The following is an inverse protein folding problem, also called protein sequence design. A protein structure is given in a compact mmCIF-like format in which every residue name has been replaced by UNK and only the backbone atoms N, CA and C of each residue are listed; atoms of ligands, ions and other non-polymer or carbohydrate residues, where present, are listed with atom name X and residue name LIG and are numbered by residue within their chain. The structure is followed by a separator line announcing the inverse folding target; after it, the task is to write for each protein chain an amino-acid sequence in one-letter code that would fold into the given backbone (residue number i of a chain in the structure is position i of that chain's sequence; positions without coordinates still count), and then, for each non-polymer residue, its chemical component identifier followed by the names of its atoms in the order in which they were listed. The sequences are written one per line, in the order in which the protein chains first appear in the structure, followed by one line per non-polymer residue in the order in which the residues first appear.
data_IF_965624620920
#
_entry.id   IF_965624620920
#
_cell.length_a   1.000
_cell.length_b   1.000
_cell.length_c   1.000
_cell.angle_alpha   90.00
_cell.angle_beta   90.00
_cell.angle_gamma   90.00
#
_symmetry.space_group_name_H-M   'P 1'
#
loop_
_entity.id
_entity.type
_entity.pdbx_description
1 polymer ?
#
# COMPACT_ATOMS: atom_id res chain seq x y z
N UNK A 1 14.60 -3.96 1.42
CA UNK A 1 12.93 -3.46 1.35
C UNK A 1 12.61 -4.65 1.80
N UNK A 2 10.74 -4.95 1.99
CA UNK A 2 10.76 -6.37 2.25
C UNK A 2 9.85 -6.95 1.51
N UNK A 3 9.08 -6.02 0.84
CA UNK A 3 7.41 -6.57 -0.19
C UNK A 3 8.16 -6.75 -1.32
N UNK A 4 9.08 -6.21 -2.06
CA UNK A 4 9.36 -5.99 -3.56
C UNK A 4 8.39 -5.09 -4.52
N UNK A 5 8.33 -5.75 -5.30
CA UNK A 5 7.56 -5.40 -6.80
C UNK A 5 6.05 -6.11 -6.26
N UNK A 6 5.58 -6.39 -5.19
CA UNK A 6 3.99 -6.84 -4.32
C UNK A 6 3.47 -5.85 -3.89
N UNK A 7 2.19 -5.84 -4.38
CA UNK A 7 0.88 -5.26 -3.15
C UNK A 7 0.33 -6.09 -2.38
N UNK A 8 -0.17 -5.62 -0.97
CA UNK A 8 -0.71 -6.04 -0.21
C UNK A 8 -1.99 -5.70 -0.23
N UNK A 9 -3.07 -7.13 -0.22
CA UNK A 9 -4.41 -6.67 -0.54
C UNK A 9 -5.12 -7.56 0.25
N UNK A 10 -5.68 -6.86 1.34
CA UNK A 10 -7.54 -8.01 1.80
C UNK A 10 -8.54 -8.00 1.03
N UNK A 11 -8.86 -9.21 0.64
CA UNK A 11 -9.98 -9.51 -0.70
C UNK A 11 -10.95 -10.40 0.06
N UNK A 12 -12.32 -10.72 -0.34
CA UNK A 12 -13.27 -11.36 0.45
C UNK A 12 -12.40 -11.95 1.70
N UNK A 13 -11.89 -11.65 2.73
CA UNK A 13 -11.77 -11.71 4.10
C UNK A 13 -10.51 -12.53 4.49
N UNK A 14 -9.69 -12.61 2.98
CA UNK A 14 -8.06 -12.71 3.15
C UNK A 14 -7.11 -12.04 2.63
N UNK A 15 -6.02 -12.50 3.28
CA UNK A 15 -4.53 -11.67 3.23
C UNK A 15 -4.01 -12.01 2.01
N UNK A 16 -3.56 -11.52 0.72
CA UNK A 16 -2.70 -11.49 -0.32
C UNK A 16 -1.40 -10.57 -0.24
N UNK A 17 -0.15 -11.30 -0.64
CA UNK A 17 0.45 -10.97 -1.69
C UNK A 17 0.35 -10.71 -3.04
N UNK A 18 -0.02 -9.73 -3.64
CA UNK A 18 -0.40 -9.56 -5.15
C UNK A 18 0.64 -9.26 -6.19
N UNK A 19 1.24 -9.80 -6.74
CA UNK A 19 2.56 -9.34 -7.97
C UNK A 19 1.73 -8.14 -8.91
N UNK A 20 2.54 -7.36 -8.63
CA UNK A 20 2.12 -5.97 -9.77
C UNK A 20 1.98 -6.83 -11.30
N UNK A 21 2.76 -7.50 -11.74
CA UNK A 21 2.50 -7.78 -12.74
C UNK A 21 0.67 -8.94 -13.13
N UNK A 22 0.67 -9.32 -12.26
CA UNK A 22 -0.65 -9.64 -12.08
C UNK A 22 -1.76 -8.65 -12.22
N UNK A 23 -1.75 -7.32 -12.07
CA UNK A 23 -2.07 -5.85 -11.55
C UNK A 23 -2.55 -4.74 -13.12
N UNK A 24 -3.87 -4.91 -13.50
CA UNK A 24 -3.81 -3.95 -14.73
C UNK A 24 -3.68 -2.83 -13.84
N UNK A 25 -4.57 -2.52 -13.29
CA UNK A 25 -5.05 -1.18 -12.22
C UNK A 25 -5.51 -1.13 -11.04
N UNK A 26 -5.53 -0.58 -10.04
CA UNK A 26 -5.95 0.20 -9.10
C UNK A 26 -6.49 1.49 -8.40
N UNK A 27 -7.85 1.02 -8.32
CA UNK A 27 -8.41 2.33 -7.96
C UNK A 27 -8.01 2.21 -6.55
N UNK A 28 -8.18 3.58 -5.77
CA UNK A 28 -7.92 3.57 -4.29
C UNK A 28 -9.09 5.11 -4.12
N UNK A 29 -10.03 4.56 -2.94
CA UNK A 29 -11.08 5.97 -2.70
C UNK A 29 -9.92 6.58 -1.69
N UNK A 30 -10.10 8.08 -1.73
CA UNK A 30 -10.17 8.88 -0.27
C UNK A 30 -10.08 8.47 1.11
N UNK A 31 -9.45 8.46 1.55
CA UNK A 31 -9.55 8.56 2.90
C UNK A 31 -10.63 9.35 3.58
N UNK A 32 -12.10 8.15 4.18
CA UNK A 32 -13.28 9.29 4.39
C UNK A 32 -13.54 8.52 6.38
N UNK A 33 -13.10 7.52 6.48
CA UNK A 33 -13.00 7.64 8.09
C UNK A 33 -11.41 7.02 8.24
N UNK A 34 -11.75 7.03 9.62
CA UNK A 34 -10.89 6.44 10.30
C UNK A 34 -9.91 4.88 10.27
N UNK A 35 -11.01 4.26 9.61
CA UNK A 35 -10.40 2.60 9.50
C UNK A 35 -9.60 3.04 7.93
N UNK A 36 -10.04 3.94 7.17
CA UNK A 36 -9.48 4.07 6.29
C UNK A 36 -7.86 4.20 6.23
N UNK A 37 -7.46 4.97 7.49
CA UNK A 37 -5.66 5.23 7.69
C UNK A 37 -5.21 3.70 7.98
N UNK A 38 -6.11 2.57 8.41
CA UNK A 38 -5.10 1.59 8.46
C UNK A 38 -5.87 0.28 7.14
N UNK A 39 -6.46 0.83 6.55
CA UNK A 39 -7.29 -0.09 5.38
C UNK A 39 -8.04 0.55 4.65
N UNK A 40 -6.89 0.98 3.46
CA UNK A 40 -7.59 1.92 2.31
C UNK A 40 -8.93 1.56 1.43
N UNK A 41 -9.99 1.46 1.21
CA UNK A 41 -10.75 0.41 0.01
C UNK A 41 -10.30 0.81 -1.28
N UNK A 42 -10.15 0.21 -1.98
CA UNK A 42 -9.77 -0.06 -3.31
C UNK A 42 -10.19 -1.25 -4.09
N UNK A 43 -10.48 -1.15 -5.62
CA UNK A 43 -10.41 -1.97 -6.74
C UNK A 43 -9.81 -2.35 -6.96
N UNK A 44 -9.54 -3.44 -7.27
CA UNK A 44 -8.27 -4.30 -8.31
C UNK A 44 -8.88 -4.82 -9.84
N UNK A 45 -7.89 -4.00 -10.18
CA UNK A 45 -8.62 -4.89 -11.60
C UNK A 45 -7.34 -5.76 -11.87
N UNK A 46 -7.65 -7.02 -13.02
CA UNK A 46 -6.44 -8.04 -12.94
C UNK A 46 -6.13 -7.98 -14.36
N UNK A 47 -5.10 -8.31 -15.18
CA UNK A 47 -4.46 -8.36 -16.77
C UNK A 47 -5.44 -9.56 -17.20
N UNK A 48 -5.65 -10.82 -16.28
CA UNK A 48 -6.46 -11.35 -16.93
C UNK A 48 -7.72 -11.19 -17.42
N UNK A 49 -8.69 -9.82 -17.11
CA UNK A 49 -9.71 -9.15 -16.65
C UNK A 49 -10.52 -9.88 -15.45
N UNK A 50 -11.36 -9.26 -15.06
CA UNK A 50 -12.24 -9.21 -13.96
C UNK A 50 -11.73 -8.33 -13.09
N UNK A 51 -12.14 -8.27 -11.91
CA UNK A 51 -11.69 -7.13 -11.10
C UNK A 51 -12.05 -8.02 -9.27
N UNK A 52 -11.76 -7.46 -8.41
CA UNK A 52 -11.91 -7.60 -6.84
C UNK A 52 -12.14 -5.62 -6.30
N UNK A 53 -13.14 -5.54 -5.41
CA UNK A 53 -13.00 -4.72 -4.39
C UNK A 53 -12.57 -5.42 -3.36
N UNK A 54 -11.08 -4.83 -2.43
CA UNK A 54 -10.83 -4.86 -0.71
C UNK A 54 -10.75 -3.63 -0.34
N UNK A 55 -9.37 -4.38 0.22
CA UNK A 55 -8.62 -2.84 1.62
C UNK A 55 -7.12 -3.30 0.98
N UNK A 56 -6.17 -2.26 1.23
CA UNK A 56 -4.30 -2.36 1.29
C UNK A 56 -4.67 -1.54 2.48
N UNK A 57 -3.91 -2.25 3.20
CA UNK A 57 -2.87 -1.95 4.41
C UNK A 57 -2.75 -0.51 4.24
N UNK A 58 -3.08 0.51 4.72
CA UNK A 58 -2.72 1.91 4.52
C UNK A 58 -1.31 2.17 5.34
N UNK A 59 -0.70 1.23 6.00
CA UNK A 59 0.25 1.56 7.58
C UNK A 59 1.40 0.51 7.20
N UNK A 60 2.44 0.58 7.56
CA UNK A 60 3.74 -0.46 7.43
C UNK A 60 3.41 -1.39 8.59
N UNK A 61 3.38 -2.58 8.49
CA UNK A 61 3.75 -3.71 9.78
C UNK A 61 3.80 -2.75 11.16
N UNK A 62 3.36 -2.76 12.35
CA UNK A 62 4.00 -2.64 13.60
C UNK A 62 4.09 -1.27 13.67
N UNK A 63 3.38 0.15 12.93
CA UNK A 63 2.95 1.08 12.97
C UNK A 63 2.53 1.07 14.56
N UNK A 64 1.04 0.80 14.70
CA UNK A 64 0.41 0.63 16.12
C UNK A 64 1.52 0.66 17.40
N UNK A 65 2.65 0.05 17.26
CA UNK A 65 3.83 -0.34 18.38
C UNK A 65 4.70 0.66 18.75
N UNK A 66 4.56 1.50 17.56
CA UNK A 66 5.24 3.18 18.05
C UNK A 66 5.17 4.54 18.93
N UNK A 67 6.04 5.02 19.51
CA UNK A 67 6.00 5.86 20.62
C UNK A 67 5.22 7.47 20.41
N UNK A 68 5.61 7.33 18.14
CA UNK A 68 4.42 8.69 18.02
C UNK A 68 3.40 8.31 17.73
N UNK A 69 2.26 9.46 18.00
CA UNK A 69 1.36 9.24 17.56
C UNK A 69 0.88 9.81 16.36
N UNK A 70 1.78 10.56 15.29
CA UNK A 70 1.75 10.94 14.13
C UNK A 70 2.13 9.22 13.52
N UNK A 71 3.01 8.24 13.82
CA UNK A 71 2.95 7.22 13.14
C UNK A 71 1.98 6.11 13.09
N UNK A 72 1.73 6.48 14.43
CA UNK A 72 0.42 5.42 14.69
C UNK A 72 -0.51 5.59 14.03
N UNK A 73 -1.67 6.68 13.73
CA UNK A 73 -2.46 7.14 12.89
C UNK A 73 -2.18 7.26 10.98
N UNK A 74 -0.61 6.79 10.98
CA UNK A 74 -0.67 6.97 9.71
C UNK A 74 -0.46 8.60 8.77
N UNK A 75 -0.34 9.61 9.50
CA UNK A 75 -0.28 10.86 9.13
C UNK A 75 1.09 11.15 9.11
N UNK A 76 2.35 10.06 9.31
CA UNK A 76 3.66 10.98 9.05
C UNK A 76 3.85 9.50 8.45
N UNK A 77 5.22 8.69 7.83
CA UNK A 77 6.27 8.10 7.55
C UNK A 77 7.95 8.82 7.84
N UNK A 78 7.92 7.09 8.51
CA UNK A 78 9.63 7.40 9.28
C UNK A 78 10.29 6.35 8.36
N UNK A 79 11.69 6.00 8.42
CA UNK A 79 12.06 5.12 7.92
C UNK A 79 13.12 4.99 8.49
N UNK A 80 12.93 3.86 9.33
CA UNK A 80 13.84 3.01 10.12
C UNK A 80 15.22 1.93 9.63
N UNK A 81 15.97 1.50 9.84
CA UNK A 81 17.00 1.01 9.32
C UNK A 81 16.83 -0.64 9.63
N UNK A 82 16.83 -1.33 8.76
CA UNK A 82 17.16 -3.24 8.91
C UNK A 82 18.04 -3.93 8.32
N UNK A 83 18.67 -4.25 9.16
CA UNK A 83 20.08 -4.77 9.24
C UNK A 83 20.97 -3.50 8.59
N UNK A 84 22.28 -4.27 8.16
CA UNK A 84 23.35 -3.18 7.60
C UNK A 84 22.91 -2.69 5.90
N UNK A 85 22.32 -2.94 4.91
CA UNK A 85 21.25 -2.39 4.11
C UNK A 85 20.15 -2.00 3.59
N UNK A 86 19.35 -2.48 4.58
CA UNK A 86 18.01 -1.86 4.78
C UNK A 86 17.37 -0.93 5.12
N UNK A 87 16.24 -0.30 4.85
CA UNK A 87 15.55 0.43 5.08
C UNK A 87 13.84 0.21 5.58
N UNK A 88 13.07 -0.11 6.49
CA UNK A 88 11.83 -0.32 6.40
C UNK A 88 10.78 0.99 6.92
N UNK A 89 10.19 0.95 6.39
CA UNK A 89 8.54 2.13 6.69
C UNK A 89 7.72 1.82 7.91
N UNK A 90 7.89 3.04 8.52
CA UNK A 90 7.10 3.03 9.66
C UNK A 90 6.05 4.04 9.58
N UNK A 91 4.50 4.28 9.91
CA UNK A 91 3.15 4.70 9.99
C UNK A 91 2.86 5.13 8.15
N UNK A 92 2.47 5.94 7.15
CA UNK A 92 2.11 5.70 6.07
C UNK A 92 2.78 5.03 5.49
N UNK A 93 2.21 4.43 4.37
CA UNK A 93 2.79 3.47 2.81
C UNK A 93 3.17 4.31 2.15
N UNK A 94 4.25 4.54 1.66
CA UNK A 94 4.53 5.13 0.76
C UNK A 94 4.90 3.93 -0.82
N UNK A 95 4.20 4.65 -1.84
CA UNK A 95 4.71 3.96 -3.13
C UNK A 95 5.69 4.69 -3.93
N UNK A 96 7.24 4.27 -4.14
CA UNK A 96 8.15 4.00 -4.83
C UNK A 96 8.31 4.24 -6.29
N UNK A 97 8.64 4.95 -7.11
CA UNK A 97 8.99 4.49 -8.66
C UNK A 97 10.09 5.08 -8.97
N UNK A 98 11.11 5.13 -9.94
CA UNK A 98 12.06 5.53 -10.55
C UNK A 98 12.06 7.37 -10.54
N UNK A 99 10.80 7.65 -10.60
CA UNK A 99 10.63 9.41 -10.49
C UNK A 99 10.53 9.98 -9.60
N UNK A 100 9.51 9.15 -8.65
CA UNK A 100 8.78 9.75 -7.14
C UNK A 100 8.67 9.05 -6.00
N UNK A 101 8.50 10.12 -5.01
CA UNK A 101 7.83 8.75 -4.01
C UNK A 101 6.47 9.25 -3.66
N UNK A 102 5.31 8.55 -3.52
CA UNK A 102 3.80 8.46 -3.52
C UNK A 102 3.63 8.50 -2.02
N UNK A 103 2.71 9.46 -1.56
CA UNK A 103 1.94 8.99 -0.30
C UNK A 103 0.44 8.25 -0.63
N UNK A 104 0.31 7.11 -0.01
CA UNK A 104 -0.52 5.83 -0.33
C UNK A 104 -2.27 6.90 -0.68
N UNK A 105 -1.97 8.05 0.54
CA UNK A 105 -3.69 8.19 0.73
C UNK A 105 -3.55 9.41 0.00
N UNK A 106 -2.69 9.47 -1.04
CA UNK A 106 -2.72 11.07 -2.09
C UNK A 106 -2.74 10.41 -3.41
N UNK A 107 -2.92 8.96 -3.65
CA UNK A 107 -2.77 7.91 -4.62
C UNK A 107 -4.33 7.82 -5.11
N UNK A 108 -5.19 8.15 -6.31
CA UNK A 108 -6.45 7.59 -6.59
C UNK A 108 -6.12 7.18 -7.58
N UNK A 109 -5.62 6.85 -8.36
CA UNK A 109 -5.55 5.29 -9.61
C UNK A 109 -4.01 5.12 -10.10
N UNK A 110 -3.95 3.40 -9.99
CA UNK A 110 -2.18 3.63 -10.72
C UNK A 110 -2.83 2.29 -11.73
N UNK A 111 -2.07 2.67 -12.65
CA UNK A 111 -2.42 1.27 -14.26
C UNK A 111 -0.84 1.21 -14.55
N UNK A 112 -1.02 -0.03 -14.71
CA UNK A 112 0.65 -0.87 -15.28
C UNK A 112 0.31 -1.18 -16.48
N UNK A 113 1.68 -0.57 -17.45
CA UNK A 113 1.76 -1.13 -18.64
C UNK A 113 2.07 -2.56 -18.89
N UNK A 114 1.34 -3.22 -19.42
CA UNK A 114 1.65 -4.32 -19.83
C UNK A 114 2.01 -4.38 -21.22
N UNK A 115 3.23 -4.86 -20.90
CA UNK A 115 4.01 -5.06 -22.84
C UNK A 115 2.77 -6.88 -23.44
N UNK A 116 2.69 -6.75 -24.38
CA UNK A 116 1.81 -7.93 -24.96
C UNK A 116 3.08 -9.48 -24.85
#
# INVERSE_FOLDING_TARGET
SRIGPLMEGFINGHYFWIPLQCIAKIKLSEPEDLRDLIWLPCEFHWVNGGGATGFIPACYPNSCDDEDPLIQMGRKTHWAPIGEQGFTGKGQKMLVTDQSDYPLFDVREIVFSHEP
#
